data_IF_434956425750
#
_entry.id   IF_434956425750
#
_cell.length_a   1.000
_cell.length_b   1.000
_cell.length_c   1.000
_cell.angle_alpha   90.00
_cell.angle_beta   90.00
_cell.angle_gamma   90.00
#
_symmetry.space_group_name_H-M   'P 1'
#
loop_
_entity.id
_entity.type
_entity.pdbx_description
1 polymer ?
#
# COMPACT_ATOMS: atom_id res chain seq x y z
N UNK A 1 -6.44 -5.68 -41.84
CA UNK A 1 -5.55 -5.44 -40.84
C UNK A 1 -5.98 -4.04 -40.31
N UNK A 2 -7.20 -4.05 -38.91
CA UNK A 2 -7.27 -2.92 -38.49
C UNK A 2 -6.02 -2.53 -37.59
N UNK A 3 -5.20 -1.54 -37.62
CA UNK A 3 -4.01 -1.14 -36.68
C UNK A 3 -4.78 -0.52 -35.66
N UNK A 4 -4.61 -1.33 -34.27
CA UNK A 4 -5.55 -0.57 -33.00
C UNK A 4 -4.36 0.72 -32.73
N UNK A 5 -4.60 2.07 -33.06
CA UNK A 5 -3.84 3.22 -32.37
C UNK A 5 -3.78 3.32 -31.13
N UNK A 6 -3.10 3.05 -30.04
CA UNK A 6 -3.22 3.31 -29.00
C UNK A 6 -3.06 4.66 -28.58
N UNK A 7 -3.49 5.81 -28.70
CA UNK A 7 -4.03 6.97 -27.96
C UNK A 7 -3.08 7.28 -27.12
N UNK A 8 -1.83 7.71 -27.50
CA UNK A 8 -0.30 7.83 -26.40
C UNK A 8 -0.78 9.36 -26.00
N UNK A 9 -1.44 10.16 -25.62
CA UNK A 9 -1.94 11.56 -25.65
C UNK A 9 -1.62 11.77 -24.02
N UNK A 10 -1.72 11.18 -23.07
CA UNK A 10 -1.59 10.88 -21.78
C UNK A 10 -0.53 10.61 -21.33
N UNK A 11 0.95 9.74 -21.97
CA UNK A 11 1.91 9.23 -21.34
C UNK A 11 3.08 10.19 -20.57
N UNK A 12 3.47 11.42 -20.92
CA UNK A 12 4.12 12.49 -20.34
C UNK A 12 3.44 13.28 -19.63
N UNK A 13 1.94 13.20 -19.09
CA UNK A 13 1.63 13.70 -17.43
C UNK A 13 2.29 13.26 -16.25
N UNK A 14 2.62 14.24 -15.45
CA UNK A 14 2.72 13.83 -14.61
C UNK A 14 1.30 14.27 -12.82
N UNK A 15 0.76 13.86 -12.44
CA UNK A 15 -0.19 13.44 -11.81
C UNK A 15 0.61 13.67 -10.24
N UNK A 16 -0.18 14.24 -9.70
CA UNK A 16 0.29 14.67 -7.85
C UNK A 16 -0.96 14.57 -7.09
N UNK A 17 -1.50 13.58 -6.74
CA UNK A 17 -2.31 13.12 -5.72
C UNK A 17 -1.78 12.61 -4.49
N UNK A 18 -2.70 13.13 -3.38
CA UNK A 18 -2.14 12.80 -1.85
C UNK A 18 -3.54 11.26 -1.25
N UNK A 19 -2.42 9.71 -1.53
CA UNK A 19 -3.41 8.87 -1.56
C UNK A 19 -4.43 9.14 -0.11
N UNK A 20 -3.63 9.66 1.15
CA UNK A 20 -4.80 10.23 2.38
C UNK A 20 -6.30 11.31 1.63
N UNK A 21 -6.03 11.69 0.95
CA UNK A 21 -7.26 12.08 0.13
C UNK A 21 -8.02 11.91 -0.37
N UNK A 22 -7.49 10.56 -1.10
CA UNK A 22 -8.40 9.97 -1.88
C UNK A 22 -9.39 8.57 -1.17
N UNK A 23 -8.58 8.33 0.03
CA UNK A 23 -9.37 6.93 0.94
C UNK A 23 -10.89 8.15 1.77
N UNK A 24 -11.87 8.07 2.00
CA UNK A 24 -13.36 8.05 2.61
C UNK A 24 -12.86 8.61 3.86
N UNK A 25 -13.40 9.30 4.37
CA UNK A 25 -13.01 9.52 6.12
C UNK A 25 -14.24 8.25 6.56
N UNK A 26 -15.15 7.95 5.87
CA UNK A 26 -16.49 6.88 6.17
C UNK A 26 -16.11 5.13 5.60
N UNK A 27 -14.58 5.57 5.20
CA UNK A 27 -13.72 4.32 4.88
C UNK A 27 -13.94 3.04 6.10
N UNK A 28 -14.10 1.65 5.53
CA UNK A 28 -14.00 1.10 6.53
C UNK A 28 -12.59 0.71 7.42
N UNK A 29 -12.07 0.60 6.54
CA UNK A 29 -9.71 0.71 6.85
C UNK A 29 -9.83 1.48 8.08
N UNK A 30 -10.07 2.61 7.43
CA UNK A 30 -10.00 3.57 8.83
C UNK A 30 -10.79 3.50 9.92
N UNK A 31 -11.99 2.68 10.34
CA UNK A 31 -12.38 2.93 11.52
C UNK A 31 -11.97 1.18 11.66
N UNK A 32 -11.52 0.47 11.26
CA UNK A 32 -11.03 -0.69 11.46
C UNK A 32 -9.50 -0.12 12.25
N UNK A 33 -8.56 0.10 11.84
CA UNK A 33 -7.48 1.51 12.00
C UNK A 33 -7.36 2.04 13.13
N UNK A 34 -8.83 2.64 13.66
CA UNK A 34 -9.23 3.64 15.08
C UNK A 34 -8.99 2.30 15.79
N UNK A 35 -9.88 1.76 15.77
CA UNK A 35 -10.17 0.14 16.68
C UNK A 35 -9.29 -0.68 17.22
N UNK A 36 -8.28 -1.16 16.64
CA UNK A 36 -7.62 -1.74 16.32
C UNK A 36 -6.01 -1.56 16.61
N UNK A 37 -5.80 -1.79 17.43
CA UNK A 37 -4.15 -1.61 18.02
C UNK A 37 -3.20 -3.08 17.12
N UNK A 38 -2.82 -2.09 16.33
CA UNK A 38 -1.70 -3.03 15.36
C UNK A 38 -0.69 -3.32 15.76
N UNK A 39 -0.01 -2.76 16.44
CA UNK A 39 1.14 -3.03 17.17
C UNK A 39 1.82 -3.92 17.96
N UNK A 40 0.59 -5.21 18.20
CA UNK A 40 1.10 -6.29 18.66
C UNK A 40 1.05 -7.46 17.34
N UNK A 41 0.67 -7.62 16.33
CA UNK A 41 0.82 -7.87 15.07
C UNK A 41 2.19 -8.39 15.47
N UNK A 42 3.21 -7.88 15.10
CA UNK A 42 4.84 -8.09 15.51
C UNK A 42 5.04 -9.17 16.37
N UNK A 43 4.67 -8.52 17.37
CA UNK A 43 4.64 -10.06 18.46
C UNK A 43 4.11 -11.70 18.21
N UNK A 44 2.89 -11.32 17.78
CA UNK A 44 2.21 -12.15 16.70
C UNK A 44 2.47 -13.42 15.78
N UNK A 45 3.22 -12.97 14.80
CA UNK A 45 4.28 -13.42 13.61
C UNK A 45 5.83 -13.38 13.48
N UNK A 46 6.50 -12.41 14.50
CA UNK A 46 7.71 -12.70 14.93
C UNK A 46 8.10 -14.51 14.37
N UNK A 47 7.60 -14.92 15.38
CA UNK A 47 8.19 -16.75 15.02
C UNK A 47 8.33 -17.01 13.75
N UNK A 48 7.06 -16.61 13.00
CA UNK A 48 7.07 -16.94 11.38
C UNK A 48 8.12 -16.13 10.59
N UNK A 49 8.79 -15.08 11.14
CA UNK A 49 10.16 -14.81 10.25
C UNK A 49 11.08 -15.47 10.64
N UNK A 50 12.50 -15.43 10.05
CA UNK A 50 13.66 -15.76 9.77
C UNK A 50 14.74 -14.17 10.49
N UNK A 51 15.36 -14.14 11.69
CA UNK A 51 15.73 -13.34 11.94
C UNK A 51 17.01 -12.59 11.16
N UNK A 52 17.95 -13.74 10.27
CA UNK A 52 19.01 -13.85 9.81
C UNK A 52 19.30 -14.23 8.37
N UNK A 53 18.25 -15.11 8.29
CA UNK A 53 18.59 -15.51 6.59
C UNK A 53 17.04 -14.45 5.89
N UNK A 54 17.66 -14.47 4.52
CA UNK A 54 16.93 -13.96 3.31
C UNK A 54 17.08 -12.19 3.26
N UNK A 55 16.46 -11.67 2.44
CA UNK A 55 16.39 -10.03 2.12
C UNK A 55 15.31 -9.48 3.31
N UNK A 56 15.87 -8.94 4.20
CA UNK A 56 14.79 -8.54 5.38
C UNK A 56 13.47 -7.38 4.61
N UNK A 57 12.72 -7.81 5.48
CA UNK A 57 11.55 -7.22 4.82
C UNK A 57 11.90 -5.48 5.50
N UNK A 58 11.96 -4.67 4.19
CA UNK A 58 11.84 -3.76 4.67
C UNK A 58 10.34 -3.41 5.52
N UNK A 59 10.07 -2.81 6.57
CA UNK A 59 8.50 -2.36 7.13
C UNK A 59 7.66 -1.49 6.56
N UNK A 60 6.48 -1.88 6.15
CA UNK A 60 5.85 -0.60 5.65
C UNK A 60 5.51 0.59 5.90
N UNK A 61 6.00 0.15 7.48
CA UNK A 61 5.40 1.38 8.31
C UNK A 61 6.74 2.78 8.71
N UNK A 62 7.50 2.48 7.69
CA UNK A 62 9.14 3.42 7.64
C UNK A 62 9.32 4.73 6.93
#
# INVERSE_FOLDING_TARGET
MKVIVKGRENRDQLEIFSIEGFVPADHLLRKIDSAVDFNHIYDIVEDLYCADNGRPSIDPVV
#
